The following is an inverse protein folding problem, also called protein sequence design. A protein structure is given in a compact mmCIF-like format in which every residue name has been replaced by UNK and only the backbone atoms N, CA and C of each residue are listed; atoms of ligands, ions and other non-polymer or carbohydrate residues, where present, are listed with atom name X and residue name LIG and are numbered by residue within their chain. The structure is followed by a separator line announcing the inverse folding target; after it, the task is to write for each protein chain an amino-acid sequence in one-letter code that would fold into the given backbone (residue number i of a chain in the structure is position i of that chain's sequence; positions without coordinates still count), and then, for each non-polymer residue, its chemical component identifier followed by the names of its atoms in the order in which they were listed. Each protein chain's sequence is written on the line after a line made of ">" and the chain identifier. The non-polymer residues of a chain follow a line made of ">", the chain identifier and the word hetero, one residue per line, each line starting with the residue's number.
data_IF_944150784121
#
_entry.id   IF_944150784121
#
_cell.length_a   1.000
_cell.length_b   1.000
_cell.length_c   1.000
_cell.angle_alpha   90.00
_cell.angle_beta   90.00
_cell.angle_gamma   90.00
#
_symmetry.space_group_name_H-M   'P 1'
#
loop_
_entity.id
_entity.type
_entity.pdbx_description
1 polymer ?
#
# COMPACT_ATOMS: atom_id res chain seq x y z
N UNK A 1 -32.13 20.54 -39.41
CA UNK A 1 -31.37 19.50 -40.39
C UNK A 1 -30.17 18.94 -39.09
N UNK A 2 -30.02 17.81 -39.18
CA UNK A 2 -29.43 16.48 -39.33
C UNK A 2 -28.17 17.03 -39.92
N UNK A 3 -27.08 16.35 -39.53
CA UNK A 3 -26.53 15.11 -39.17
C UNK A 3 -25.04 14.79 -38.08
N UNK A 4 -25.07 13.71 -36.97
CA UNK A 4 -24.08 13.03 -37.25
C UNK A 4 -22.78 13.29 -36.69
N UNK A 5 -22.41 12.15 -35.86
CA UNK A 5 -21.80 10.99 -36.14
C UNK A 5 -21.56 10.03 -34.80
N UNK A 6 -22.32 8.96 -34.91
CA UNK A 6 -22.16 7.87 -33.72
C UNK A 6 -21.13 6.68 -33.95
N UNK A 7 -19.91 6.75 -33.84
CA UNK A 7 -18.61 5.80 -34.35
C UNK A 7 -18.78 4.62 -33.28
N UNK A 8 -19.76 3.63 -33.83
CA UNK A 8 -19.63 2.34 -33.21
C UNK A 8 -18.67 1.32 -33.50
N UNK A 9 -17.85 0.78 -32.64
CA UNK A 9 -16.39 0.05 -32.87
C UNK A 9 -16.96 -1.21 -33.16
N UNK A 10 -17.42 -1.81 -33.74
CA UNK A 10 -17.71 -3.27 -33.11
C UNK A 10 -16.81 -4.51 -33.46
N UNK A 11 -15.78 -4.53 -32.75
CA UNK A 11 -15.14 -5.56 -33.28
C UNK A 11 -15.38 -6.84 -33.62
N UNK A 12 -15.39 -7.46 -35.00
CA UNK A 12 -15.72 -8.72 -35.11
C UNK A 12 -14.72 -9.63 -34.59
N UNK A 13 -15.16 -10.56 -34.20
CA UNK A 13 -14.81 -12.07 -33.55
C UNK A 13 -14.15 -12.78 -35.18
N UNK A 14 -13.12 -12.97 -35.25
CA UNK A 14 -12.63 -13.66 -36.16
C UNK A 14 -11.64 -15.43 -35.62
N UNK A 15 -12.85 -16.35 -35.58
CA UNK A 15 -12.53 -17.39 -35.30
C UNK A 15 -11.70 -18.34 -36.64
N UNK A 16 -10.39 -18.32 -36.40
CA UNK A 16 -10.04 -19.42 -37.58
C UNK A 16 -9.26 -21.16 -36.83
N UNK A 17 -10.38 -21.88 -37.08
CA UNK A 17 -10.03 -23.11 -36.32
C UNK A 17 -9.01 -23.61 -38.09
N UNK A 18 -7.75 -24.10 -37.79
CA UNK A 18 -7.16 -24.31 -38.41
C UNK A 18 -6.60 -25.68 -37.57
N UNK A 19 -7.09 -26.63 -38.21
CA UNK A 19 -7.19 -28.29 -37.58
C UNK A 19 -5.88 -29.00 -39.06
N UNK A 20 -4.79 -29.23 -39.00
CA UNK A 20 -3.80 -29.66 -39.31
C UNK A 20 -3.42 -30.46 -38.99
N UNK A 21 -3.80 -32.31 -39.33
CA UNK A 21 -3.07 -33.29 -38.88
C UNK A 21 -1.87 -33.75 -38.99
N UNK A 22 -0.33 -33.51 -38.85
CA UNK A 22 0.42 -34.63 -39.06
C UNK A 22 0.91 -35.20 -37.94
N UNK A 23 1.32 -36.57 -38.08
CA UNK A 23 1.53 -37.40 -37.05
C UNK A 23 3.38 -37.21 -37.58
N UNK A 24 3.62 -36.98 -36.28
CA UNK A 24 5.66 -37.13 -36.23
C UNK A 24 5.47 -37.64 -34.78
N UNK A 25 5.45 -38.88 -34.33
CA UNK A 25 6.00 -39.54 -33.15
C UNK A 25 7.75 -38.92 -32.77
N UNK A 26 8.09 -38.15 -31.51
CA UNK A 26 9.39 -37.88 -31.36
C UNK A 26 9.35 -39.12 -30.10
N UNK A 27 10.10 -40.24 -29.84
CA UNK A 27 10.86 -40.40 -29.16
C UNK A 27 11.56 -39.99 -27.39
N UNK A 28 11.13 -40.87 -26.47
CA UNK A 28 11.39 -40.76 -25.18
C UNK A 28 12.40 -40.05 -24.75
N UNK A 29 12.50 -39.11 -24.20
CA UNK A 29 14.08 -38.48 -23.69
C UNK A 29 14.05 -37.99 -22.07
N UNK A 30 13.74 -39.41 -21.53
CA UNK A 30 13.71 -38.75 -19.83
C UNK A 30 14.96 -37.68 -19.90
N UNK A 31 15.05 -36.47 -19.27
CA UNK A 31 16.39 -35.95 -18.85
C UNK A 31 16.38 -35.00 -17.79
N UNK A 32 16.41 -35.09 -16.73
CA UNK A 32 16.24 -34.44 -15.46
C UNK A 32 15.90 -32.69 -15.67
N UNK A 33 14.58 -32.68 -15.07
CA UNK A 33 14.98 -31.18 -14.05
C UNK A 33 14.59 -31.77 -12.90
N UNK A 34 15.51 -31.64 -12.10
CA UNK A 34 15.63 -31.44 -10.51
C UNK A 34 14.92 -30.24 -9.93
N UNK A 35 13.22 -30.72 -10.09
CA UNK A 35 12.63 -29.60 -9.32
C UNK A 35 12.60 -30.36 -7.67
N UNK A 36 13.85 -29.97 -7.32
CA UNK A 36 14.04 -30.16 -5.51
C UNK A 36 13.68 -28.72 -4.82
N UNK A 37 12.43 -28.37 -4.69
CA UNK A 37 12.31 -27.17 -3.81
C UNK A 37 11.32 -26.40 -3.77
N UNK A 38 9.35 -26.45 -4.33
CA UNK A 38 8.83 -26.14 -4.79
C UNK A 38 7.41 -26.41 -4.29
N UNK A 39 6.92 -27.86 -3.69
CA UNK A 39 6.27 -27.89 -2.31
C UNK A 39 5.77 -26.78 -1.27
N UNK A 40 6.80 -26.89 -0.52
CA UNK A 40 6.84 -26.02 0.47
C UNK A 40 6.77 -24.98 0.29
N UNK A 41 7.41 -24.29 -1.05
CA UNK A 41 6.90 -22.49 -0.87
C UNK A 41 5.64 -22.53 -1.77
N UNK A 42 5.18 -23.47 -2.46
CA UNK A 42 3.53 -23.18 -3.02
C UNK A 42 2.44 -23.53 -1.76
N UNK A 43 2.84 -24.31 -0.39
CA UNK A 43 2.05 -24.24 0.19
C UNK A 43 2.30 -23.52 1.07
N UNK A 44 3.62 -22.87 1.69
CA UNK A 44 3.86 -21.75 2.38
C UNK A 44 3.22 -20.33 1.72
N UNK A 45 3.34 -20.01 0.69
CA UNK A 45 2.34 -19.13 -0.24
C UNK A 45 1.15 -18.82 -0.46
N UNK A 46 0.35 -20.50 -0.12
CA UNK A 46 -0.66 -20.84 -0.29
C UNK A 46 -2.00 -20.38 1.05
N UNK A 47 -0.71 -20.87 1.79
CA UNK A 47 -1.35 -20.82 3.56
C UNK A 47 -1.29 -19.59 3.92
N UNK A 48 -0.08 -18.42 3.34
CA UNK A 48 -0.03 -17.33 3.50
C UNK A 48 -0.96 -16.04 2.70
N UNK A 49 -1.49 -16.91 1.72
CA UNK A 49 -2.45 -16.34 1.24
C UNK A 49 -4.17 -16.91 1.84
N UNK A 50 -4.32 -18.05 2.73
CA UNK A 50 -5.40 -18.42 3.24
C UNK A 50 -5.52 -17.73 4.25
N UNK A 51 -4.28 -17.37 5.35
CA UNK A 51 -4.48 -16.51 6.35
C UNK A 51 -4.30 -15.16 6.26
N UNK A 52 -4.32 -14.32 5.04
CA UNK A 52 -4.42 -13.23 4.29
C UNK A 52 -5.73 -13.05 4.39
N UNK A 53 -5.89 -13.69 3.64
CA UNK A 53 -7.72 -13.82 2.81
C UNK A 53 -8.62 -13.71 4.11
N UNK A 54 -8.56 -14.79 4.87
CA UNK A 54 -9.12 -14.73 6.43
C UNK A 54 -8.88 -14.05 7.28
N UNK A 55 -7.46 -13.24 7.37
CA UNK A 55 -7.49 -12.04 7.73
C UNK A 55 -8.40 -10.63 7.45
N UNK A 56 -8.13 -10.91 5.67
CA UNK A 56 -9.85 -9.66 4.93
C UNK A 56 -10.77 -10.06 4.99
N UNK A 57 -11.27 -11.42 4.98
CA UNK A 57 -12.66 -11.98 4.88
C UNK A 57 -13.18 -11.49 6.10
N UNK A 58 -12.47 -11.65 7.36
CA UNK A 58 -13.50 -11.30 8.28
C UNK A 58 -14.32 -10.09 8.27
N UNK A 59 -15.08 -10.05 7.70
CA UNK A 59 -16.59 -8.69 6.95
C UNK A 59 -17.11 -8.38 7.96
N UNK A 60 -16.02 -8.09 9.41
CA UNK A 60 -17.30 -7.14 10.44
C UNK A 60 -17.39 -5.90 9.75
N UNK A 61 -17.98 -5.25 9.84
CA UNK A 61 -18.15 -4.06 9.33
C UNK A 61 -17.39 -3.40 10.83
N UNK A 62 -16.56 -2.34 9.95
CA UNK A 62 -15.85 -1.23 11.07
C UNK A 62 -16.04 -0.39 10.94
N UNK A 63 -16.68 0.58 11.66
CA UNK A 63 -17.02 2.23 11.26
C UNK A 63 -15.50 3.12 11.72
N UNK A 64 -14.73 3.59 10.80
CA UNK A 64 -13.41 3.96 11.38
C UNK A 64 -13.61 4.78 12.47
N UNK A 65 -12.34 5.12 12.78
CA UNK A 65 -11.67 5.74 13.95
C UNK A 65 -11.95 7.52 12.87
N UNK A 66 -12.58 8.58 13.85
CA UNK A 66 -12.48 9.60 13.27
C UNK A 66 -11.39 10.54 13.59
N UNK A 67 -12.09 11.30 11.60
CA UNK A 67 -10.53 11.74 11.80
C UNK A 67 -10.09 12.53 12.56
N UNK A 68 -10.73 13.06 13.36
CA UNK A 68 -10.41 14.53 14.44
C UNK A 68 -9.25 13.73 15.55
N UNK A 69 -9.63 12.15 15.84
CA UNK A 69 -8.69 11.76 16.88
C UNK A 69 -7.51 11.28 15.75
N UNK A 70 -7.35 11.06 14.18
CA UNK A 70 -6.18 10.58 13.87
C UNK A 70 -5.47 11.90 13.38
N UNK A 71 -5.94 13.24 13.23
CA UNK A 71 -5.36 14.60 13.12
C UNK A 71 -4.91 15.20 14.37
N UNK A 72 -5.31 15.03 15.45
CA UNK A 72 -4.87 14.89 16.84
C UNK A 72 -3.06 14.47 17.42
N UNK A 73 -3.32 13.35 16.04
CA UNK A 73 -1.70 12.58 15.99
C UNK A 73 -0.68 13.45 15.13
N UNK A 74 -1.18 13.99 14.09
CA UNK A 74 -0.48 14.87 13.45
C UNK A 74 0.80 16.35 14.24
N UNK A 75 1.58 16.32 14.38
CA UNK A 75 2.79 17.38 15.31
C UNK A 75 2.52 18.70 14.38
N UNK A 76 2.77 19.31 15.49
CA UNK A 76 2.60 20.85 15.33
C UNK A 76 3.87 21.54 14.37
N UNK A 77 4.92 20.84 14.26
CA UNK A 77 6.31 20.74 14.30
C UNK A 77 6.88 19.62 13.58
N UNK A 78 7.99 19.70 12.69
CA UNK A 78 8.96 18.83 12.71
C UNK A 78 10.38 19.08 12.36
N UNK A 79 11.08 18.97 13.40
CA UNK A 79 12.59 19.94 13.31
C UNK A 79 12.12 21.12 13.14
N UNK A 80 12.97 21.41 12.01
CA UNK A 80 12.73 23.24 11.90
C UNK A 80 11.23 23.63 10.44
N UNK A 81 10.77 22.08 10.17
CA UNK A 81 9.62 22.61 9.40
C UNK A 81 8.30 22.76 10.16
N UNK A 82 7.74 23.99 9.69
CA UNK A 82 6.50 24.36 10.75
C UNK A 82 5.16 23.74 10.26
N UNK A 83 4.37 23.52 10.29
CA UNK A 83 2.92 23.00 9.98
C UNK A 83 2.31 23.85 9.80
N UNK A 84 2.26 24.09 7.94
CA UNK A 84 1.45 24.99 7.02
C UNK A 84 0.08 25.17 7.20
N UNK A 85 -0.65 23.59 7.16
CA UNK A 85 -1.81 22.77 7.23
C UNK A 85 -2.53 21.39 8.10
N UNK A 86 -3.46 21.48 7.88
CA UNK A 86 -4.07 20.31 8.83
C UNK A 86 -5.05 20.03 8.53
N UNK A 87 -5.61 18.71 7.85
CA UNK A 87 -6.62 18.30 7.08
C UNK A 87 -7.42 17.09 7.82
N UNK A 88 -8.03 16.93 7.07
CA UNK A 88 -8.94 15.58 7.95
C UNK A 88 -10.55 15.23 7.09
N UNK A 89 -10.69 14.23 6.55
CA UNK A 89 -11.90 13.88 6.11
C UNK A 89 -12.51 12.50 6.78
N UNK A 90 -13.76 12.46 6.37
CA UNK A 90 -14.00 11.19 6.22
C UNK A 90 -14.94 10.75 5.06
N UNK A 91 -14.81 9.78 4.20
CA UNK A 91 -15.94 9.63 3.14
C UNK A 91 -16.29 8.34 2.80
N UNK A 92 -17.21 7.95 2.14
CA UNK A 92 -18.23 6.48 2.14
C UNK A 92 -18.49 6.56 1.02
N UNK A 93 -18.06 5.43 0.10
CA UNK A 93 -18.35 4.96 -1.52
C UNK A 93 -18.43 3.64 -1.32
N UNK A 94 -19.21 2.97 -2.52
CA UNK A 94 -19.19 1.16 -2.57
C UNK A 94 -18.73 0.82 -1.38
N UNK A 95 -19.58 0.74 -0.14
CA UNK A 95 -19.73 0.02 1.29
C UNK A 95 -18.32 0.76 2.10
N UNK A 96 -17.32 0.74 1.31
CA UNK A 96 -15.72 1.75 2.22
C UNK A 96 -16.40 3.13 2.72
N UNK A 97 -15.83 2.76 4.28
CA UNK A 97 -15.81 3.92 4.64
C UNK A 97 -14.44 4.13 5.40
N UNK A 98 -13.65 5.42 4.48
CA UNK A 98 -12.37 5.78 5.05
C UNK A 98 -12.10 6.85 6.03
N UNK A 99 -11.59 7.01 6.83
CA UNK A 99 -11.27 8.30 7.72
C UNK A 99 -9.75 8.56 7.55
N UNK A 100 -9.27 10.07 7.38
CA UNK A 100 -7.93 10.13 6.88
C UNK A 100 -7.73 11.82 7.33
N UNK A 101 -6.45 11.86 8.12
CA UNK A 101 -6.23 13.36 8.33
C UNK A 101 -4.38 13.32 7.71
N UNK A 102 -4.42 14.65 7.00
CA UNK A 102 -3.19 14.70 6.42
C UNK A 102 -2.71 16.06 6.68
N UNK A 103 -1.72 15.96 7.32
CA UNK A 103 -0.66 17.89 7.39
C UNK A 103 0.61 17.47 6.78
N UNK A 104 0.79 18.92 6.31
CA UNK A 104 1.80 19.34 5.27
C UNK A 104 2.70 20.40 6.40
N UNK A 105 4.14 20.00 6.37
CA UNK A 105 4.96 20.56 6.95
C UNK A 105 6.21 21.29 5.56
N UNK A 106 6.67 22.39 6.09
CA UNK A 106 7.27 23.14 5.50
C UNK A 106 8.83 24.19 6.43
N UNK A 107 9.61 23.75 5.94
CA UNK A 107 10.71 25.66 6.15
C UNK A 107 10.10 26.85 5.76
N UNK A 108 10.62 27.66 5.83
CA UNK A 108 10.16 29.15 6.17
C UNK A 108 10.61 29.54 4.11
N UNK A 109 11.35 28.66 3.79
CA UNK A 109 11.53 29.13 2.21
C UNK A 109 10.72 28.26 1.59
N UNK A 110 10.13 27.27 1.49
CA UNK A 110 9.31 26.47 0.97
C UNK A 110 10.33 25.22 0.36
N UNK A 111 11.60 25.19 0.55
CA UNK A 111 12.50 24.22 -0.18
C UNK A 111 12.53 22.78 0.35
N UNK A 112 11.95 22.61 1.61
CA UNK A 112 11.58 20.90 2.07
C UNK A 112 10.35 21.21 2.45
N UNK A 113 10.30 20.01 1.66
CA UNK A 113 8.68 19.72 2.58
C UNK A 113 8.52 18.11 2.90
N UNK A 114 7.55 18.12 4.08
CA UNK A 114 7.05 16.70 4.61
C UNK A 114 5.52 16.51 4.67
N UNK A 115 4.83 15.65 3.64
CA UNK A 115 3.38 15.35 4.50
C UNK A 115 3.53 14.37 4.83
N UNK A 116 2.65 14.32 5.71
CA UNK A 116 2.58 13.15 6.83
C UNK A 116 0.60 13.25 6.59
N UNK A 117 0.35 11.29 6.16
CA UNK A 117 -1.51 11.12 6.01
C UNK A 117 -1.01 9.99 6.88
N UNK A 118 -2.26 9.83 7.78
CA UNK A 118 -2.82 8.53 8.70
C UNK A 118 -4.53 8.18 8.26
N UNK A 119 -4.19 6.83 7.83
CA UNK A 119 -5.64 6.31 7.00
C UNK A 119 -6.42 5.25 8.11
N UNK A 120 -7.14 5.47 8.69
CA UNK A 120 -7.54 4.27 8.68
C UNK A 120 -8.91 3.27 7.73
N UNK A 121 -7.91 1.83 7.44
CA UNK A 121 -8.31 1.06 6.69
C UNK A 121 -9.12 -0.05 7.10
N UNK A 122 -9.66 0.34 8.22
CA UNK A 122 -10.64 -0.76 8.93
C UNK A 122 -11.74 -1.17 8.18
N UNK A 123 -12.61 -0.57 7.62
CA UNK A 123 -13.33 -0.81 6.18
C UNK A 123 -12.81 -1.02 5.04
N UNK A 124 -11.71 -0.95 4.86
CA UNK A 124 -10.66 -1.57 3.30
C UNK A 124 -10.42 -2.97 3.66
N UNK A 125 -10.92 -3.98 3.17
CA UNK A 125 -10.95 -5.54 2.97
C UNK A 125 -10.17 -5.87 1.43
N UNK A 126 -9.94 -7.50 1.80
CA UNK A 126 -9.41 -8.23 0.84
C UNK A 126 -9.19 -7.71 -0.15
N UNK A 127 -9.19 -7.67 -1.65
CA UNK A 127 -8.28 -7.19 -2.75
C UNK A 127 -8.02 -5.55 -2.82
N UNK A 128 -8.91 -4.87 -2.31
CA UNK A 128 -8.90 -3.45 -1.99
C UNK A 128 -7.71 -2.59 -1.05
N UNK A 129 -7.85 -3.51 -0.32
CA UNK A 129 -6.12 -3.60 0.49
C UNK A 129 -4.98 -3.63 0.32
N UNK A 130 -4.74 -4.82 -0.91
CA UNK A 130 -3.51 -5.12 -1.31
C UNK A 130 -3.53 -4.16 -2.55
N UNK A 131 -4.54 -3.88 -3.55
CA UNK A 131 -4.20 -2.81 -4.25
C UNK A 131 -3.59 -1.27 -3.90
N UNK A 132 -3.76 -1.00 -2.69
CA UNK A 132 -3.59 0.21 -2.03
C UNK A 132 -2.07 -0.03 -1.27
N UNK A 133 -2.01 -1.61 -0.80
CA UNK A 133 -0.60 -1.74 0.02
C UNK A 133 -0.35 -2.78 -0.30
N UNK A 134 -0.01 -3.07 -1.07
CA UNK A 134 -0.07 -4.08 -1.30
C UNK A 134 2.02 -4.94 -1.13
N UNK A 135 2.83 -3.91 -0.79
CA UNK A 135 3.95 -4.18 -0.11
C UNK A 135 4.22 -4.99 0.89
N UNK A 136 2.80 -4.68 2.38
CA UNK A 136 2.80 -5.46 2.92
C UNK A 136 2.70 -7.20 3.45
N UNK A 137 2.40 -7.52 2.19
CA UNK A 137 2.34 -8.90 1.81
C UNK A 137 3.63 -9.31 1.61
N UNK A 138 5.05 -8.75 0.85
CA UNK A 138 6.03 -9.09 0.14
C UNK A 138 7.23 -8.52 1.29
N UNK A 139 7.98 -9.42 1.11
CA UNK A 139 9.34 -8.79 1.75
C UNK A 139 10.09 -8.26 0.22
N UNK A 140 10.28 -6.59 0.44
CA UNK A 140 11.33 -6.25 -0.49
C UNK A 140 12.92 -5.73 -0.15
N UNK A 141 13.59 -5.88 -0.92
CA UNK A 141 14.91 -5.38 -0.77
C UNK A 141 15.58 -4.82 -2.38
N UNK A 142 15.85 -3.74 -2.54
CA UNK A 142 15.85 -3.45 -3.70
C UNK A 142 16.85 -2.53 -4.27
N UNK A 143 17.47 -2.12 -4.66
CA UNK A 143 18.83 -0.85 -5.25
C UNK A 143 19.11 -0.84 -6.55
N UNK A 144 18.96 0.67 -6.94
CA UNK A 144 19.55 1.21 -7.83
C UNK A 144 20.91 2.37 -8.17
N UNK A 145 21.14 2.24 -8.87
CA UNK A 145 22.03 3.68 -9.00
C UNK A 145 21.42 5.00 -8.45
N UNK A 146 20.49 5.28 -8.81
CA UNK A 146 19.76 6.55 -8.13
C UNK A 146 19.03 6.20 -7.20
N UNK A 147 18.66 4.90 -6.13
CA UNK A 147 18.20 5.09 -4.56
C UNK A 147 17.96 3.71 -4.52
N UNK A 148 16.56 3.23 -3.61
CA UNK A 148 16.26 1.85 -3.24
C UNK A 148 14.83 1.84 -2.53
N UNK A 149 14.28 0.83 -2.47
CA UNK A 149 13.19 0.28 -1.74
C UNK A 149 12.89 -0.79 -0.97
N UNK A 150 12.49 -0.52 0.51
CA UNK A 150 12.84 -1.88 1.26
C UNK A 150 11.76 -1.49 2.30
N UNK A 151 11.07 -2.98 2.54
CA UNK A 151 10.53 -3.25 3.81
C UNK A 151 11.20 -3.31 4.90
N UNK A 152 10.65 -2.99 6.40
CA UNK A 152 11.62 -3.17 7.38
C UNK A 152 10.49 -3.27 8.69
N UNK A 153 10.65 -3.51 9.97
CA UNK A 153 10.27 -3.44 10.72
C UNK A 153 10.16 -2.08 11.91
N UNK A 154 8.86 -1.51 12.37
CA UNK A 154 8.86 -0.28 12.77
C UNK A 154 8.43 -1.25 14.10
N UNK A 155 8.80 -0.40 15.20
CA UNK A 155 8.15 -1.20 16.97
C UNK A 155 6.86 -2.19 16.52
N UNK A 156 7.49 -3.65 16.18
CA UNK A 156 7.06 -4.39 15.64
C UNK A 156 5.72 -4.14 14.45
N UNK A 157 5.82 -3.48 13.90
CA UNK A 157 4.65 -3.27 12.29
C UNK A 157 5.87 -3.19 11.28
N UNK A 158 5.05 -3.49 10.29
CA UNK A 158 5.66 -3.65 9.12
C UNK A 158 5.83 -1.95 8.54
N UNK A 159 7.19 -2.09 7.95
CA UNK A 159 6.89 -0.92 7.25
C UNK A 159 7.61 -0.78 5.73
N UNK A 160 7.31 0.08 4.73
CA UNK A 160 8.09 0.40 4.17
C UNK A 160 8.40 1.11 3.28
N UNK A 161 9.89 1.81 2.78
CA UNK A 161 10.86 3.16 2.78
C UNK A 161 11.16 2.80 1.38
N UNK A 162 11.27 3.99 0.36
CA UNK A 162 11.86 4.26 -0.47
C UNK A 162 12.69 5.51 -0.46
N UNK A 163 13.46 6.04 -1.86
CA UNK A 163 14.43 7.11 -1.47
C UNK A 163 14.82 7.35 -2.91
N UNK A 164 14.93 8.42 -3.74
CA UNK A 164 15.58 8.77 -4.47
C UNK A 164 16.83 9.47 -4.03
N UNK A 165 18.49 9.03 -4.46
CA UNK A 165 19.60 9.91 -3.74
C UNK A 165 19.40 11.17 -4.99
N UNK A 166 19.36 11.16 -5.84
CA UNK A 166 19.32 12.26 -6.75
C UNK A 166 18.56 13.24 -6.51
N UNK A 167 17.23 13.27 -6.38
CA UNK A 167 16.48 14.00 -5.90
C UNK A 167 15.89 14.52 -4.72
N UNK A 168 16.37 13.58 -3.80
CA UNK A 168 16.52 13.35 -2.22
C UNK A 168 14.50 13.56 -1.70
N UNK A 169 13.97 12.60 -2.67
CA UNK A 169 12.92 12.43 -2.25
C UNK A 169 12.84 11.11 -1.84
N UNK A 170 11.47 10.90 -0.60
CA UNK A 170 11.80 9.84 -0.19
C UNK A 170 10.18 9.93 0.23
N UNK A 171 10.36 8.27 0.75
CA UNK A 171 8.69 7.53 1.46
C UNK A 171 9.14 7.12 2.72
N UNK A 172 8.35 6.76 3.86
CA UNK A 172 8.35 6.28 4.88
C UNK A 172 6.90 5.66 5.17
N UNK A 173 6.38 4.63 5.27
CA UNK A 173 5.07 4.05 5.09
C UNK A 173 4.85 2.76 5.99
N UNK A 174 4.00 2.95 7.17
CA UNK A 174 3.71 1.87 8.51
C UNK A 174 2.69 1.51 8.17
N UNK A 175 2.42 0.69 8.64
CA UNK A 175 1.02 -0.26 8.33
C UNK A 175 0.91 -1.04 10.02
N UNK A 176 0.27 -0.34 10.87
CA UNK A 176 -0.10 0.02 12.24
C UNK A 176 -1.09 -1.29 12.66
N UNK A 177 -0.83 -1.91 13.75
CA UNK A 177 -1.78 -2.80 13.94
C UNK A 177 -3.01 -4.08 12.75
N UNK A 178 -2.19 -3.98 11.46
CA UNK A 178 -3.09 -4.20 10.32
C UNK A 178 -4.22 -3.30 9.58
N UNK A 179 -4.25 -2.24 10.24
CA UNK A 179 -5.59 -1.23 10.21
C UNK A 179 -5.12 0.11 9.87
N UNK A 180 -4.04 0.96 10.47
CA UNK A 180 -3.92 2.30 10.34
C UNK A 180 -2.67 2.24 9.62
N UNK A 181 -2.78 3.39 8.36
CA UNK A 181 -1.19 3.45 7.97
C UNK A 181 -1.01 5.01 7.70
N UNK A 182 0.36 5.16 8.11
CA UNK A 182 1.00 5.83 8.50
C UNK A 182 2.31 6.04 7.39
N UNK A 183 1.59 7.60 6.51
CA UNK A 183 2.94 7.61 5.26
C UNK A 183 3.28 9.01 5.48
N UNK A 184 4.53 8.89 5.23
CA UNK A 184 5.21 9.81 4.99
C UNK A 184 5.94 10.55 4.05
N UNK A 185 5.74 11.37 3.43
CA UNK A 185 6.62 11.46 1.37
C UNK A 185 7.42 12.52 2.26
N UNK A 186 8.12 12.78 1.73
CA UNK A 186 9.83 13.94 1.83
C UNK A 186 9.81 14.53 0.37
N UNK A 187 10.03 15.93 0.37
CA UNK A 187 10.82 16.63 -0.70
C UNK A 187 12.07 17.15 -0.29
N UNK A 188 13.67 16.93 -1.21
CA UNK A 188 14.54 17.18 -0.44
C UNK A 188 14.51 17.34 1.24
N UNK A 189 14.60 16.09 1.43
CA UNK A 189 14.59 15.79 2.85
C UNK A 189 15.06 14.68 3.12
N UNK A 190 16.21 13.95 4.31
CA UNK A 190 16.97 12.74 4.29
C UNK A 190 15.56 11.64 4.45
N UNK A 191 16.17 10.67 4.73
CA UNK A 191 15.12 9.51 5.41
C UNK A 191 15.73 9.36 6.62
N UNK A 192 16.24 10.61 7.28
CA UNK A 192 16.75 10.31 8.85
C UNK A 192 15.92 11.24 9.41
N UNK A 193 15.63 12.42 8.49
CA UNK A 193 14.23 13.34 8.51
C UNK A 193 12.94 12.51 9.14
N UNK A 194 13.00 11.59 7.82
CA UNK A 194 11.47 10.72 7.38
C UNK A 194 11.07 9.98 8.89
N UNK A 195 12.39 9.43 9.17
CA UNK A 195 12.19 8.54 10.07
C UNK A 195 11.94 8.98 11.69
N UNK A 196 12.73 10.35 11.58
CA UNK A 196 12.50 11.12 13.17
C UNK A 196 11.07 11.53 13.08
N UNK A 197 10.62 11.92 11.51
CA UNK A 197 8.96 12.29 11.85
C UNK A 197 8.18 11.09 12.16
N UNK A 198 8.19 10.22 11.68
CA UNK A 198 7.37 8.95 12.00
C UNK A 198 7.60 8.36 13.53
N UNK A 199 8.83 8.56 14.17
CA UNK A 199 8.98 8.90 15.75
C UNK A 199 8.19 9.47 16.58
N UNK A 200 7.64 10.99 15.85
CA UNK A 200 6.93 11.95 16.63
C UNK A 200 5.45 11.60 16.74
N UNK A 201 5.17 10.64 15.97
CA UNK A 201 3.80 10.44 15.97
C UNK A 201 3.91 9.06 16.62
N UNK A 202 2.03 9.19 17.67
CA UNK A 202 1.95 8.62 18.64
C UNK A 202 1.44 7.18 18.30
N UNK A 203 2.37 6.24 17.77
CA UNK A 203 1.90 4.71 16.98
C UNK A 203 1.25 3.69 18.25
N UNK A 204 1.79 4.15 19.52
CA UNK A 204 1.19 3.29 20.27
C UNK A 204 -0.62 3.52 20.38
N UNK A 205 -1.01 4.99 20.10
CA UNK A 205 -2.20 5.44 20.58
C UNK A 205 -2.66 4.67 19.31
N UNK A 206 -2.57 4.62 17.57
CA UNK A 206 -2.89 4.05 17.20
C UNK A 206 -3.20 2.66 16.86
N UNK A 207 -2.40 2.00 17.42
CA UNK A 207 -2.64 0.03 17.82
C UNK A 207 -3.84 -0.02 19.36
N UNK A 208 -3.57 0.91 19.96
CA UNK A 208 -4.80 1.13 21.12
C UNK A 208 -6.34 0.97 20.49
N UNK A 209 -6.74 1.69 19.42
CA UNK A 209 -7.46 2.23 18.76
C UNK A 209 -7.59 0.97 17.40
N UNK A 210 -7.15 -0.28 17.36
CA UNK A 210 -7.14 -1.45 16.24
C UNK A 210 -8.27 -2.43 16.12
N UNK A 211 -9.28 -2.39 17.24
CA UNK A 211 -10.98 -2.46 17.98
C UNK A 211 -11.72 -1.34 17.80
N UNK A 212 -11.39 -0.49 17.61
CA UNK A 212 -12.66 0.52 17.47
C UNK A 212 -13.36 0.23 15.98
N UNK A 213 -15.37 0.32 16.79
CA UNK A 213 -16.15 0.23 15.57
C UNK A 213 -16.09 -0.52 15.19
N UNK A 214 -15.59 -2.26 15.40
CA UNK A 214 -15.49 -3.48 14.63
C UNK A 214 -17.03 -3.72 15.18
N UNK A 215 -18.29 -4.49 14.25
CA UNK A 215 -19.80 -4.35 14.88
C UNK A 215 -18.88 -6.58 15.44
N UNK A 216 -20.20 -6.40 16.47
CA UNK A 216 -19.78 -7.85 16.84
C UNK A 216 -20.74 -8.95 16.29
#
# INVERSE_FOLDING_TARGET
>A
MIRGFLIIFLFSFLLILGCGENKQSPENQTGNSETKGEKGDLENFAENMQNLSESFNEGKKVNPVDFRDLKALLPEQIGNLKRTNASGEKSSAMGINLSKAEADYSDEQGNKNIDVQITDLGSVSGLNAFAAYGWYMVDIDKETEDGYEKTFVYKSNKGYERYNNNSKDGEVSVLVARRFVVEINGNNVSMNELKSTLDLIDISKLEAMKDFGVEK
#
